data_IF_596201746917
#
_entry.id   IF_596201746917
#
_cell.length_a   1.000
_cell.length_b   1.000
_cell.length_c   1.000
_cell.angle_alpha   90.00
_cell.angle_beta   90.00
_cell.angle_gamma   90.00
#
_symmetry.space_group_name_H-M   'P 1'
#
loop_
_entity.id
_entity.type
_entity.pdbx_description
1 polymer ?
#
# COMPACT_ATOMS: atom_id res chain seq x y z
N UNK A 1 -4.10 -2.01 14.04
CA UNK A 1 -3.56 -1.43 12.07
C UNK A 1 -3.63 -0.18 12.16
N UNK A 2 -2.25 0.50 11.96
CA UNK A 2 -2.30 1.75 11.30
C UNK A 2 -2.71 2.15 9.78
N UNK A 3 -2.77 3.49 10.18
CA UNK A 3 -3.13 4.02 8.36
C UNK A 3 -2.24 5.01 7.91
N UNK A 4 -2.08 5.03 6.81
CA UNK A 4 -1.26 6.56 6.05
C UNK A 4 -1.99 6.69 5.02
N UNK A 5 -1.48 8.17 4.72
CA UNK A 5 -2.42 8.19 3.89
C UNK A 5 -1.09 8.52 1.88
N UNK A 6 -1.94 8.16 1.28
CA UNK A 6 -1.51 7.74 0.00
C UNK A 6 -2.08 8.44 -1.20
N UNK A 7 -1.92 9.08 -2.25
CA UNK A 7 -2.83 9.28 -3.45
C UNK A 7 -3.00 8.27 -4.55
N UNK A 8 -4.02 8.46 -4.96
CA UNK A 8 -4.54 7.31 -5.44
C UNK A 8 -3.50 7.19 -6.91
N UNK A 9 -3.04 8.21 -7.66
CA UNK A 9 -1.97 7.77 -8.34
C UNK A 9 -0.78 7.11 -7.97
N UNK A 10 0.04 7.10 -7.57
CA UNK A 10 0.76 7.01 -6.27
C UNK A 10 0.93 5.42 -5.76
N UNK A 11 -0.37 4.88 -5.91
CA UNK A 11 -0.49 2.93 -5.31
C UNK A 11 0.28 2.27 -5.94
N UNK A 12 0.50 2.27 -7.57
CA UNK A 12 1.35 1.18 -8.35
C UNK A 12 2.80 2.04 -8.13
N UNK A 13 3.15 2.93 -8.38
CA UNK A 13 4.33 3.38 -8.06
C UNK A 13 5.34 3.36 -6.88
N UNK A 14 4.55 3.39 -5.59
CA UNK A 14 4.41 2.98 -4.74
C UNK A 14 4.92 1.63 -4.26
N UNK A 15 4.06 0.84 -4.99
CA UNK A 15 4.35 -0.50 -4.64
C UNK A 15 5.61 -1.07 -5.58
N UNK A 16 6.22 -0.68 -6.61
CA UNK A 16 7.27 -0.88 -7.28
C UNK A 16 8.11 -0.31 -6.23
N UNK A 17 8.30 0.66 -5.66
CA UNK A 17 9.31 1.36 -4.88
C UNK A 17 9.32 0.71 -3.49
N UNK A 18 8.11 0.42 -3.25
CA UNK A 18 8.29 -0.88 -1.96
C UNK A 18 9.63 -2.43 -2.68
N UNK A 19 9.29 -2.73 -3.75
CA UNK A 19 9.52 -3.67 -4.22
C UNK A 19 11.08 -3.93 -4.44
N UNK A 20 11.57 -2.54 -4.34
CA UNK A 20 12.97 -2.59 -4.72
C UNK A 20 13.68 -1.79 -3.20
N UNK A 21 12.49 -2.00 -2.20
CA UNK A 21 13.06 -1.57 -0.66
C UNK A 21 13.50 -2.94 -0.12
N UNK A 22 12.87 -4.16 -0.67
CA UNK A 22 13.01 -5.32 -0.67
C UNK A 22 11.76 -5.82 0.15
N UNK A 23 10.26 -5.13 -0.24
CA UNK A 23 9.21 -6.11 0.25
C UNK A 23 8.55 -6.80 -0.77
N UNK A 24 8.34 -7.82 -0.42
CA UNK A 24 7.75 -8.82 -1.26
C UNK A 24 5.86 -8.62 -1.67
N UNK A 25 5.10 -9.18 -2.58
CA UNK A 25 4.16 -9.05 -2.63
C UNK A 25 3.70 -10.45 -2.33
N UNK A 26 2.71 -10.54 -0.89
CA UNK A 26 1.94 -11.71 -0.55
C UNK A 26 0.99 -12.25 -1.70
N UNK A 27 0.14 -11.11 -1.75
CA UNK A 27 -1.40 -11.14 -2.38
C UNK A 27 -1.63 -10.09 -2.68
N UNK A 28 -2.55 -10.32 -4.53
CA UNK A 28 -3.01 -8.90 -5.27
C UNK A 28 -4.32 -9.24 -5.39
N UNK A 29 -5.51 -8.57 -4.57
CA UNK A 29 -6.89 -9.24 -4.87
C UNK A 29 -7.49 -8.00 -5.28
N UNK A 30 -7.98 -8.33 -6.26
CA UNK A 30 -8.77 -7.02 -7.47
C UNK A 30 -10.43 -7.44 -7.73
N UNK A 31 -11.06 -6.48 -7.75
CA UNK A 31 -12.57 -6.75 -8.12
C UNK A 31 -12.91 -5.23 -9.04
N UNK A 32 -14.48 -5.78 -9.77
CA UNK A 32 -15.26 -4.52 -10.26
C UNK A 32 -16.58 -4.63 -9.29
N UNK A 33 -17.41 -3.32 -8.82
CA UNK A 33 -18.62 -4.46 -8.51
C UNK A 33 -19.54 -2.58 -8.94
N UNK A 34 -20.98 -3.44 -8.88
CA UNK A 34 -21.53 -2.13 -9.78
C UNK A 34 -22.13 -1.06 -8.88
N UNK A 35 -21.34 -1.40 -7.58
CA UNK A 35 -21.64 -0.11 -6.34
C UNK A 35 -20.63 1.00 -5.94
N UNK A 36 -19.33 0.09 -6.48
CA UNK A 36 -18.11 0.75 -5.77
C UNK A 36 -16.90 1.11 -6.82
N UNK A 37 -17.34 0.99 -8.27
CA UNK A 37 -16.38 0.72 -9.24
C UNK A 37 -15.38 -0.50 -9.38
N UNK A 38 -14.37 0.15 -9.59
CA UNK A 38 -12.85 -0.55 -9.70
C UNK A 38 -12.47 -0.66 -8.17
N UNK A 39 -12.18 -1.89 -7.53
CA UNK A 39 -11.01 -1.68 -6.55
C UNK A 39 -9.57 -2.74 -6.42
N UNK A 40 -8.95 -2.88 -5.83
CA UNK A 40 -7.77 -3.49 -5.40
C UNK A 40 -7.20 -3.32 -4.12
N UNK A 41 -6.25 -4.15 -3.24
CA UNK A 41 -5.71 -4.36 -2.29
C UNK A 41 -4.72 -4.91 -2.60
N UNK A 42 -3.53 -4.51 -2.77
CA UNK A 42 -2.16 -5.12 -2.77
C UNK A 42 -1.12 -5.77 -1.11
N UNK A 43 -1.02 -6.61 -0.88
CA UNK A 43 -0.76 -6.95 -0.04
C UNK A 43 0.99 -6.62 0.23
N UNK A 44 1.78 -6.65 0.50
CA UNK A 44 3.03 -6.95 0.76
C UNK A 44 3.82 -7.14 2.16
N UNK A 45 4.51 -7.75 2.25
CA UNK A 45 5.41 -8.04 3.47
C UNK A 45 7.30 -8.06 3.55
N UNK A 46 7.45 -7.94 4.61
CA UNK A 46 9.02 -7.50 4.98
C UNK A 46 9.33 -8.26 5.93
N UNK A 47 10.43 -9.11 6.45
CA UNK A 47 11.11 -9.70 7.88
C UNK A 47 11.86 -8.47 7.85
N UNK A 48 11.61 -7.49 9.53
CA UNK A 48 12.55 -6.79 10.07
C UNK A 48 12.51 -7.47 11.49
N UNK A 49 13.65 -7.49 11.62
CA UNK A 49 14.24 -7.97 13.37
C UNK A 49 13.21 -9.06 13.36
N UNK A 50 13.43 -10.58 12.79
CA UNK A 50 12.81 -11.68 13.32
C UNK A 50 10.97 -11.04 12.96
N UNK A 51 10.71 -10.30 13.25
CA UNK A 51 8.65 -10.37 12.63
C UNK A 51 8.69 -9.66 11.47
N UNK A 52 7.07 -9.87 10.99
CA UNK A 52 6.86 -9.62 9.84
C UNK A 52 6.15 -8.50 9.82
N UNK A 53 6.80 -7.35 9.24
CA UNK A 53 6.07 -6.26 8.46
C UNK A 53 5.53 -6.91 7.33
N UNK A 54 4.01 -6.11 7.52
CA UNK A 54 2.69 -6.14 6.47
C UNK A 54 2.12 -4.70 6.37
N UNK A 55 1.86 -5.26 5.13
CA UNK A 55 1.23 -3.64 4.72
C UNK A 55 0.17 -3.94 3.50
N UNK A 56 -0.63 -3.29 3.25
CA UNK A 56 -1.57 -3.64 2.02
C UNK A 56 -2.05 -1.76 2.00
N UNK A 57 -2.14 -1.99 0.73
CA UNK A 57 -2.11 -0.64 -0.49
C UNK A 57 -3.85 -0.56 -0.54
N UNK A 58 -4.29 0.11 -0.56
CA UNK A 58 -5.68 0.10 -0.93
C UNK A 58 -6.10 1.14 -1.77
N UNK A 59 -6.48 1.14 -3.08
CA UNK A 59 -7.29 1.00 -4.09
C UNK A 59 -8.33 1.34 -4.38
N UNK A 60 -9.18 2.64 -5.00
CA UNK A 60 -10.81 2.37 -5.39
C UNK A 60 -10.97 3.60 -6.12
N UNK A 61 -11.92 2.93 -6.95
CA UNK A 61 -12.71 4.26 -8.12
C UNK A 61 -13.71 4.00 -8.38
N UNK A 62 -14.82 5.02 -7.58
CA UNK A 62 -16.24 4.64 -8.02
C UNK A 62 -16.55 6.26 -8.72
N UNK A 63 -16.69 5.49 -10.13
CA UNK A 63 -17.55 6.70 -11.03
C UNK A 63 -16.36 8.13 -10.94
N UNK A 64 -15.16 7.56 -11.09
CA UNK A 64 -14.21 9.02 -10.99
C UNK A 64 -13.91 9.76 -9.89
N UNK A 65 -14.65 9.09 -8.25
CA UNK A 65 -14.29 9.61 -7.48
C UNK A 65 -13.20 8.43 -6.85
N UNK A 66 -11.85 8.89 -6.92
CA UNK A 66 -10.53 7.88 -6.38
C UNK A 66 -10.13 8.09 -4.72
N UNK A 67 -9.79 6.83 -4.38
CA UNK A 67 -9.42 7.07 -3.26
C UNK A 67 -8.62 5.91 -2.83
N UNK A 68 -7.35 6.35 -1.39
CA UNK A 68 -6.26 5.27 -1.66
C UNK A 68 -5.78 5.52 -0.05
N UNK A 69 -5.67 4.47 0.60
CA UNK A 69 -4.63 4.17 1.88
C UNK A 69 -3.66 3.47 2.01
N UNK A 70 -2.70 3.08 2.68
CA UNK A 70 -2.05 2.29 3.38
C UNK A 70 -2.34 2.03 4.87
N UNK A 71 -2.68 0.07 4.93
CA UNK A 71 -3.18 0.05 5.77
C UNK A 71 -1.64 -0.95 6.20
N UNK A 72 -1.33 -0.93 7.87
CA UNK A 72 0.29 -1.59 8.22
C UNK A 72 0.13 -1.82 9.52
N UNK A 73 0.96 -2.79 10.09
CA UNK A 73 1.19 -3.58 11.20
C UNK A 73 1.86 -2.43 12.09
N UNK A 74 1.96 -2.98 13.21
CA UNK A 74 2.69 -2.06 14.12
C UNK A 74 4.57 -2.20 14.01
N UNK A 75 4.91 -3.39 13.21
CA UNK A 75 6.23 -3.99 12.91
C UNK A 75 6.67 -2.20 11.82
N UNK A 76 5.82 -2.74 10.87
CA UNK A 76 5.89 -1.94 9.61
C UNK A 76 5.97 -0.39 9.79
N UNK A 77 5.79 -0.24 10.82
CA UNK A 77 5.29 1.38 10.85
C UNK A 77 6.54 2.60 10.34
N UNK A 78 7.58 2.33 11.57
CA UNK A 78 8.71 3.16 11.34
C UNK A 78 9.25 3.10 9.88
N UNK A 79 9.68 1.87 9.41
CA UNK A 79 9.74 1.90 7.97
C UNK A 79 9.05 2.32 7.09
N UNK A 80 8.10 1.96 7.18
CA UNK A 80 6.91 2.53 5.85
C UNK A 80 6.61 4.45 6.17
N UNK A 81 6.68 4.66 6.93
CA UNK A 81 6.43 5.94 7.34
C UNK A 81 7.61 6.79 6.65
N UNK A 82 9.11 6.13 7.28
CA UNK A 82 10.12 6.81 6.48
C UNK A 82 10.20 6.52 4.85
N UNK A 83 9.64 5.32 4.36
CA UNK A 83 10.25 4.76 2.67
C UNK A 83 8.73 5.97 2.12
N UNK A 84 7.28 6.43 2.72
CA UNK A 84 6.61 6.61 2.09
C UNK A 84 7.03 8.32 2.26
N UNK A 85 7.90 9.28 3.43
CA UNK A 85 8.72 10.57 2.76
C UNK A 85 9.63 10.51 1.87
N UNK A 86 10.23 9.43 1.86
CA UNK A 86 11.39 9.82 0.74
C UNK A 86 11.01 9.75 -0.05
N UNK A 87 9.70 8.99 -0.68
CA UNK A 87 9.13 8.73 -1.72
C UNK A 87 8.62 9.98 -2.54
N UNK A 88 8.23 11.08 -1.28
CA UNK A 88 6.98 12.17 -1.54
C UNK A 88 8.56 13.30 -1.69
N UNK A 89 9.36 12.73 -1.00
CA UNK A 89 11.09 13.40 -1.74
C UNK A 89 11.79 13.51 -2.97
N UNK A 90 11.61 12.65 -3.25
CA UNK A 90 12.33 12.75 -4.50
C UNK A 90 11.39 13.18 -6.23
#
# INVERSE_FOLDING_TARGET
MLYLQIKPNDVEPFKDYLLVNGWDIVSQDGGQSNFIGWAYIIHLSKNIEEKKAETWLHFSDNQGMQESHIELNMVAKLELTELLKNYYAS
#
